data_IF_396995579579
#
_entry.id   IF_396995579579
#
_cell.length_a   1.000
_cell.length_b   1.000
_cell.length_c   1.000
_cell.angle_alpha   90.00
_cell.angle_beta   90.00
_cell.angle_gamma   90.00
#
_symmetry.space_group_name_H-M   'P 1'
#
loop_
_entity.id
_entity.type
_entity.pdbx_description
1 polymer ?
#
# COMPACT_ATOMS: atom_id res chain seq x y z
N UNK A 1 8.65 -6.58 -5.72
CA UNK A 1 9.18 -6.21 -6.94
C UNK A 1 9.01 -4.51 -7.22
N UNK A 2 7.31 -3.92 -6.68
CA UNK A 2 7.31 -2.46 -6.84
C UNK A 2 8.51 -1.68 -5.69
N UNK A 3 9.10 -2.43 -4.75
CA UNK A 3 10.23 -1.93 -3.83
C UNK A 3 11.40 -1.70 -4.17
N UNK A 4 11.95 -2.54 -4.81
CA UNK A 4 12.91 -2.48 -5.98
C UNK A 4 13.18 -1.50 -6.97
N UNK A 5 12.01 -1.48 -7.61
CA UNK A 5 11.86 -0.21 -8.66
C UNK A 5 12.04 0.98 -7.99
N UNK A 6 11.29 1.08 -6.78
CA UNK A 6 11.29 2.12 -6.06
C UNK A 6 12.39 2.50 -5.46
N UNK A 7 13.02 1.92 -5.22
CA UNK A 7 14.41 2.00 -4.33
C UNK A 7 15.61 2.36 -5.57
N UNK A 8 15.59 1.97 -6.60
CA UNK A 8 16.18 2.06 -7.61
C UNK A 8 15.62 3.65 -8.61
N UNK A 9 14.40 4.18 -8.40
CA UNK A 9 13.75 5.44 -8.61
C UNK A 9 14.42 6.07 -7.72
N UNK A 10 14.78 6.00 -6.61
CA UNK A 10 14.76 7.25 -5.34
C UNK A 10 16.51 7.15 -5.52
N UNK A 11 17.13 6.11 -5.71
CA UNK A 11 18.40 6.08 -6.07
C UNK A 11 19.40 6.33 -7.18
N UNK A 12 18.83 6.27 -7.80
CA UNK A 12 19.10 6.43 -9.31
C UNK A 12 20.28 5.46 -9.64
N UNK A 13 20.14 4.18 -8.86
CA UNK A 13 20.64 2.95 -9.38
C UNK A 13 19.60 1.79 -10.39
N UNK A 14 20.89 1.27 -10.91
CA UNK A 14 20.09 0.54 -11.78
C UNK A 14 20.67 -1.25 -11.85
N UNK A 15 21.15 -1.44 -10.69
CA UNK A 15 21.51 -3.32 -10.32
C UNK A 15 20.47 -4.08 -10.26
N UNK A 16 19.04 -3.70 -10.67
CA UNK A 16 18.11 -4.48 -11.21
C UNK A 16 17.23 -4.20 -12.36
N UNK A 17 18.16 -3.79 -13.04
CA UNK A 17 17.29 -3.34 -14.55
C UNK A 17 16.74 -3.82 -15.23
N UNK A 18 16.86 -5.51 -15.52
CA UNK A 18 15.60 -6.17 -16.02
C UNK A 18 15.12 -7.12 -15.22
N UNK A 19 14.81 -6.65 -13.94
CA UNK A 19 13.88 -6.84 -13.08
C UNK A 19 12.22 -7.00 -13.40
N UNK A 20 12.15 -5.97 -14.39
CA UNK A 20 10.73 -6.05 -14.96
C UNK A 20 10.05 -7.00 -15.72
N UNK A 21 11.19 -6.84 -16.69
CA UNK A 21 11.16 -7.97 -18.12
C UNK A 21 11.29 -9.20 -17.94
N UNK A 22 12.27 -9.51 -16.41
CA UNK A 22 12.33 -10.62 -15.53
C UNK A 22 11.57 -11.56 -14.64
N UNK A 23 10.80 -10.40 -14.33
CA UNK A 23 9.31 -10.98 -13.77
C UNK A 23 8.63 -11.93 -13.62
N UNK A 24 7.42 -12.55 -13.25
CA UNK A 24 6.45 -12.93 -13.10
C UNK A 24 5.62 -11.93 -14.16
N UNK A 25 5.34 -10.74 -13.11
CA UNK A 25 4.63 -10.40 -13.79
C UNK A 25 4.88 -9.44 -14.84
N UNK A 26 5.90 -8.90 -14.77
CA UNK A 26 6.60 -8.12 -15.83
C UNK A 26 6.67 -9.20 -17.44
N UNK A 27 7.14 -10.18 -17.65
CA UNK A 27 6.52 -11.83 -18.87
C UNK A 27 5.44 -11.73 -19.06
N UNK A 28 4.23 -11.45 -18.21
CA UNK A 28 2.67 -11.77 -18.58
C UNK A 28 2.38 -9.84 -19.27
N UNK A 29 3.00 -8.68 -18.42
CA UNK A 29 2.60 -8.14 -19.80
C UNK A 29 2.96 -7.56 -20.57
N UNK A 30 4.37 -8.31 -21.12
CA UNK A 30 4.85 -8.43 -22.43
C UNK A 30 4.29 -9.64 -23.35
N UNK A 31 3.50 -10.54 -23.07
CA UNK A 31 2.56 -11.69 -23.48
C UNK A 31 1.19 -10.54 -24.24
N UNK A 32 1.46 -11.10 -25.47
CA UNK A 32 -0.12 -10.59 -25.97
C UNK A 32 -1.40 -10.81 -25.33
N UNK A 33 -2.04 -10.82 -25.64
CA UNK A 33 -3.61 -11.46 -24.57
C UNK A 33 -3.47 -12.59 -23.55
N UNK A 34 -2.26 -11.78 -22.73
CA UNK A 34 -2.28 -12.43 -21.09
C UNK A 34 -3.79 -12.34 -21.00
N UNK A 35 -4.54 -13.85 -20.07
CA UNK A 35 -5.70 -14.15 -19.37
C UNK A 35 -5.25 -13.31 -17.93
N UNK A 36 -5.88 -12.24 -17.82
CA UNK A 36 -5.26 -11.34 -16.59
C UNK A 36 -6.37 -11.75 -15.28
N UNK A 37 -7.40 -12.58 -15.90
CA UNK A 37 -8.48 -12.94 -14.76
C UNK A 37 -7.92 -13.87 -14.08
N UNK A 38 -7.36 -15.24 -14.62
CA UNK A 38 -6.39 -16.39 -14.33
C UNK A 38 -5.58 -16.00 -13.88
N UNK A 39 -4.43 -14.91 -14.12
CA UNK A 39 -3.38 -14.12 -14.03
C UNK A 39 -3.44 -13.96 -12.39
N UNK A 40 -4.36 -12.72 -12.55
CA UNK A 40 -4.67 -12.29 -10.62
C UNK A 40 -5.21 -13.31 -9.74
N UNK A 41 -5.81 -14.06 -10.15
CA UNK A 41 -6.65 -14.95 -9.66
C UNK A 41 -7.69 -14.41 -8.97
N UNK A 42 -8.92 -15.25 -7.89
CA UNK A 42 -10.21 -14.35 -7.55
C UNK A 42 -10.24 -13.85 -6.61
N UNK A 43 -8.90 -13.19 -6.54
CA UNK A 43 -8.71 -11.67 -5.27
C UNK A 43 -8.78 -10.49 -6.11
N UNK A 44 -9.61 -9.33 -5.30
CA UNK A 44 -9.12 -8.36 -6.35
C UNK A 44 -8.72 -7.26 -5.44
N UNK A 45 -7.91 -7.43 -4.48
CA UNK A 45 -6.89 -6.58 -3.70
C UNK A 45 -5.11 -7.42 -4.44
N UNK A 46 -5.38 -8.72 -5.03
CA UNK A 46 -4.34 -8.86 -5.48
C UNK A 46 -3.98 -8.07 -6.89
N UNK A 47 -5.25 -8.25 -7.57
CA UNK A 47 -5.07 -7.84 -8.94
C UNK A 47 -4.70 -5.85 -8.64
N UNK A 48 -5.00 -5.30 -7.74
CA UNK A 48 -5.05 -4.26 -7.24
C UNK A 48 -3.23 -4.09 -6.84
N UNK A 49 -2.81 -4.83 -6.31
CA UNK A 49 -1.49 -4.78 -6.43
C UNK A 49 -0.89 -4.87 -7.48
N UNK A 50 -0.94 -6.53 -8.26
CA UNK A 50 -0.77 -6.41 -9.50
C UNK A 50 -0.13 -4.89 -10.29
N UNK A 51 -1.62 -3.87 -10.53
CA UNK A 51 -1.70 -2.50 -11.01
C UNK A 51 -0.57 -1.69 -10.64
N UNK A 52 -0.32 -1.46 -9.45
CA UNK A 52 0.38 -0.62 -8.64
C UNK A 52 1.68 -0.83 -8.63
N UNK A 53 2.08 -2.27 -9.25
CA UNK A 53 3.87 -2.93 -9.14
C UNK A 53 3.53 -2.82 -11.21
N UNK A 54 3.13 -2.87 -11.63
CA UNK A 54 2.93 -2.67 -13.53
C UNK A 54 3.28 -1.39 -13.65
N UNK A 55 2.62 0.18 -13.21
CA UNK A 55 2.57 1.28 -13.01
C UNK A 55 4.06 1.39 -12.69
N UNK A 56 4.26 1.19 -11.69
CA UNK A 56 6.21 0.92 -11.10
C UNK A 56 7.15 0.89 -11.76
N UNK A 57 6.89 -0.25 -12.61
CA UNK A 57 7.75 -1.14 -14.01
C UNK A 57 7.74 0.30 -15.12
N UNK A 58 6.34 0.30 -15.42
CA UNK A 58 6.18 1.44 -16.85
C UNK A 58 7.13 2.92 -16.14
N UNK A 59 7.17 3.83 -14.48
CA UNK A 59 7.52 4.48 -14.52
C UNK A 59 8.98 4.54 -14.18
N UNK A 60 9.76 3.35 -14.16
CA UNK A 60 11.26 2.98 -14.02
C UNK A 60 11.52 3.54 -15.91
N UNK A 61 10.89 2.49 -16.08
CA UNK A 61 11.28 1.97 -17.33
C UNK A 61 11.28 2.99 -18.41
N UNK A 62 10.52 3.99 -18.44
CA UNK A 62 10.29 5.34 -18.38
C UNK A 62 11.35 6.37 -18.18
N UNK A 63 12.04 6.50 -17.29
CA UNK A 63 12.84 7.12 -16.56
C UNK A 63 14.17 6.49 -16.98
N UNK A 64 14.11 5.41 -17.33
CA UNK A 64 15.66 4.56 -17.59
C UNK A 64 15.35 4.67 -19.30
N UNK A 65 14.60 5.23 -19.77
CA UNK A 65 14.25 5.13 -21.94
C UNK A 65 13.92 3.52 -21.74
N UNK A 66 13.75 3.03 -21.28
CA UNK A 66 13.78 1.16 -21.78
C UNK A 66 12.37 0.98 -22.73
N UNK A 67 12.05 0.11 -23.21
CA UNK A 67 11.09 0.14 -23.89
C UNK A 67 10.09 -0.66 -23.68
N UNK A 68 9.08 -0.77 -24.24
CA UNK A 68 7.91 -1.72 -23.98
C UNK A 68 6.86 -1.02 -22.29
N UNK A 69 7.18 0.03 -22.28
CA UNK A 69 6.03 1.07 -21.24
C UNK A 69 4.82 1.09 -21.28
N UNK A 70 4.30 0.90 -22.84
CA UNK A 70 3.41 0.67 -23.43
C UNK A 70 2.14 -0.72 -22.60
N UNK A 71 3.38 -1.53 -22.82
CA UNK A 71 2.46 -2.92 -22.83
C UNK A 71 2.02 -2.85 -21.17
N UNK A 72 2.94 -2.43 -20.31
CA UNK A 72 3.14 -2.35 -18.55
C UNK A 72 1.43 -1.78 -18.89
N UNK A 73 1.76 -0.63 -19.18
CA UNK A 73 0.18 0.72 -18.98
C UNK A 73 -0.84 -0.44 -19.53
N UNK A 74 -0.65 -0.84 -20.52
CA UNK A 74 -1.68 -1.53 -20.97
C UNK A 74 -2.43 -2.72 -20.32
N UNK A 75 -1.41 -3.56 -19.97
CA UNK A 75 -1.47 -4.40 -19.04
C UNK A 75 -2.42 -4.13 -17.73
N UNK A 76 -2.15 -3.21 -16.72
CA UNK A 76 -1.89 -2.07 -15.71
C UNK A 76 -3.45 -1.73 -15.86
N UNK A 77 -4.19 -1.30 -16.94
CA UNK A 77 -5.53 -0.63 -17.71
C UNK A 77 -6.49 -1.92 -17.54
N UNK A 78 -5.94 -2.94 -17.98
CA UNK A 78 -7.11 -4.09 -18.17
C UNK A 78 -7.14 -4.63 -16.75
N UNK A 79 -6.15 -4.81 -15.53
CA UNK A 79 -6.04 -5.49 -14.35
C UNK A 79 -7.21 -4.13 -13.56
N UNK A 80 -6.64 -3.14 -13.88
CA UNK A 80 -8.02 -2.07 -13.24
C UNK A 80 -9.21 -2.23 -13.67
N UNK A 81 -9.65 -2.23 -15.12
CA UNK A 81 -10.57 -2.50 -14.98
C UNK A 81 -11.49 -3.81 -14.84
N UNK A 82 -10.87 -4.82 -14.67
CA UNK A 82 -11.31 -5.99 -13.96
C UNK A 82 -12.11 -5.95 -12.61
N UNK A 83 -11.07 -5.07 -11.58
CA UNK A 83 -11.46 -4.61 -10.72
C UNK A 83 -12.37 -3.48 -10.68
N UNK A 84 -12.44 -2.60 -11.50
CA UNK A 84 -13.67 -1.65 -11.15
C UNK A 84 -14.83 -1.91 -11.88
N UNK A 85 -14.71 -3.43 -12.73
CA UNK A 85 -16.01 -3.99 -13.22
C UNK A 85 -16.50 -5.16 -12.03
N UNK A 86 -15.86 -5.40 -10.59
CA UNK A 86 -16.47 -5.77 -9.73
C UNK A 86 -17.23 -4.82 -8.11
N UNK A 87 -17.29 -3.03 -9.10
CA UNK A 87 -18.18 -2.31 -8.06
C UNK A 87 -19.65 -2.79 -8.00
N UNK A 88 -20.44 -2.76 -6.61
CA UNK A 88 -21.72 -2.58 -7.40
C UNK A 88 -22.23 -2.24 -6.14
N UNK A 89 -23.92 -2.12 -6.01
CA UNK A 89 -25.15 -1.54 -5.09
C UNK A 89 -24.92 -1.90 -3.58
N UNK A 90 -24.07 -3.05 -3.28
CA UNK A 90 -24.67 -4.09 -2.26
C UNK A 90 -23.88 -3.39 -1.11
N UNK A 91 -24.19 -3.16 0.04
CA UNK A 91 -23.73 -2.31 1.14
C UNK A 91 -23.21 -0.77 0.89
N UNK A 92 -24.39 -0.39 -0.18
CA UNK A 92 -24.61 0.83 -0.62
C UNK A 92 -23.38 1.23 -1.61
N UNK A 93 -22.49 0.63 -2.22
CA UNK A 93 -21.36 0.71 -2.92
C UNK A 93 -20.04 -0.33 -2.12
N UNK A 94 -18.75 -0.13 -3.33
CA UNK A 94 -17.71 -1.11 -3.15
C UNK A 94 -17.28 -1.99 -3.86
N UNK A 95 -16.31 -2.35 -3.88
CA UNK A 95 -15.65 -3.47 -4.69
C UNK A 95 -15.85 -4.37 -3.82
N UNK A 96 -16.23 -5.43 -4.57
CA UNK A 96 -15.76 -7.04 -3.43
C UNK A 96 -14.63 -7.35 -3.74
N UNK A 97 -14.29 -8.22 -2.61
CA UNK A 97 -12.89 -9.07 -2.16
C UNK A 97 -12.59 -9.99 -3.73
N UNK A 98 -13.16 -10.91 -3.84
CA UNK A 98 -13.40 -11.71 -4.46
C UNK A 98 -14.57 -11.94 -5.49
N UNK A 99 -14.22 -13.09 -6.42
CA UNK A 99 -15.30 -13.43 -7.49
C UNK A 99 -16.61 -14.38 -6.68
N UNK A 100 -16.51 -14.44 -5.81
CA UNK A 100 -17.38 -15.23 -4.99
C UNK A 100 -18.44 -14.56 -4.43
N UNK A 101 -18.24 -12.74 -4.09
CA UNK A 101 -18.95 -11.22 -3.91
C UNK A 101 -19.15 -12.06 -2.24
N UNK A 102 -18.53 -12.44 -1.44
CA UNK A 102 -18.87 -12.91 0.01
C UNK A 102 -18.83 -12.25 0.75
N UNK A 103 -17.55 -11.29 0.38
CA UNK A 103 -16.82 -10.03 1.41
C UNK A 103 -16.74 -8.66 0.36
N UNK A 104 -16.93 -7.75 1.78
CA UNK A 104 -16.53 -6.45 1.25
C UNK A 104 -15.13 -5.73 1.92
N UNK A 105 -13.81 -5.93 1.91
CA UNK A 105 -13.08 -5.60 2.99
C UNK A 105 -12.06 -4.16 2.64
N UNK A 106 -11.52 -3.39 3.68
CA UNK A 106 -11.39 -2.25 3.06
C UNK A 106 -9.93 -2.56 2.74
N UNK A 107 -9.18 -3.46 2.40
CA UNK A 107 -7.94 -3.55 1.80
C UNK A 107 -8.24 -3.50 0.02
N UNK A 108 -9.36 -4.14 -0.61
CA UNK A 108 -9.58 -3.92 -1.89
C UNK A 108 -10.60 -2.40 -2.28
N UNK A 109 -10.81 -2.12 -1.44
CA UNK A 109 -11.81 -0.44 -1.70
C UNK A 109 -10.45 0.41 -1.21
N UNK A 110 -9.84 0.52 -0.76
CA UNK A 110 -8.81 1.36 -0.67
C UNK A 110 -7.81 1.60 -1.55
N UNK A 111 -7.31 0.26 -1.89
CA UNK A 111 -6.85 -0.07 -3.02
C UNK A 111 -7.45 0.87 -4.59
N UNK A 112 -8.53 0.43 -4.55
CA UNK A 112 -9.44 0.59 -5.72
C UNK A 112 -9.38 2.31 -5.85
N UNK A 113 -9.78 3.00 -4.34
CA UNK A 113 -9.16 4.21 -4.57
C UNK A 113 -8.04 4.93 -4.85
N UNK A 114 -7.10 4.16 -4.28
CA UNK A 114 -5.50 4.47 -4.83
C UNK A 114 -5.64 4.77 -6.02
N UNK A 115 -6.29 3.36 -7.16
CA UNK A 115 -5.54 3.17 -8.35
C UNK A 115 -6.97 3.92 -9.07
N UNK A 116 -7.68 4.31 -9.05
CA UNK A 116 -8.56 5.56 -9.38
C UNK A 116 -7.86 6.68 -9.46
N UNK A 117 -7.15 7.47 -8.16
CA UNK A 117 -7.17 8.83 -7.81
C UNK A 117 -5.81 8.90 -8.59
N UNK A 118 -4.85 7.95 -8.08
CA UNK A 118 -3.59 7.92 -9.11
C UNK A 118 -3.86 7.51 -10.38
N UNK A 119 -4.71 7.05 -11.05
CA UNK A 119 -4.85 6.77 -12.42
C UNK A 119 -5.42 8.33 -13.60
N UNK A 120 -6.19 8.80 -12.65
CA UNK A 120 -6.64 10.34 -12.70
C UNK A 120 -5.45 11.02 -12.71
N UNK A 121 -4.43 11.33 -12.05
CA UNK A 121 -3.36 11.84 -12.11
C UNK A 121 -2.26 11.63 -13.34
N UNK A 122 -2.39 10.47 -13.21
CA UNK A 122 -0.96 10.08 -14.66
C UNK A 122 -1.83 10.23 -15.94
N UNK A 123 -3.45 10.10 -16.40
CA UNK A 123 -4.09 9.94 -17.72
C UNK A 123 -5.36 10.93 -17.77
N UNK A 124 -5.04 11.98 -17.18
CA UNK A 124 -6.40 12.91 -17.17
C UNK A 124 -7.59 12.46 -17.64
N UNK A 125 -7.90 11.00 -17.13
CA UNK A 125 -9.38 10.59 -17.87
C UNK A 125 -10.22 10.49 -16.59
N UNK A 126 -11.25 11.04 -16.62
CA UNK A 126 -12.47 11.70 -15.69
C UNK A 126 -13.08 10.29 -15.31
N UNK A 127 -12.89 9.27 -16.06
CA UNK A 127 -13.57 7.74 -15.10
C UNK A 127 -12.80 7.37 -14.09
N UNK A 128 -11.75 7.63 -14.10
CA UNK A 128 -10.62 7.58 -12.60
C UNK A 128 -10.78 8.81 -11.62
N UNK A 129 -11.53 9.84 -12.20
CA UNK A 129 -12.00 10.81 -11.23
C UNK A 129 -12.90 10.59 -10.12
N UNK A 130 -14.01 9.84 -11.54
CA UNK A 130 -15.56 9.45 -10.56
C UNK A 130 -15.20 8.40 -10.39
N UNK A 131 -14.50 7.20 -10.67
CA UNK A 131 -14.21 6.19 -9.97
C UNK A 131 -13.45 6.61 -8.32
N UNK A 132 -12.70 7.62 -8.02
CA UNK A 132 -11.95 8.09 -6.93
C UNK A 132 -12.55 8.63 -5.81
N UNK A 133 -13.84 9.05 -6.43
CA UNK A 133 -14.56 10.05 -5.71
C UNK A 133 -15.49 9.06 -4.91
N UNK A 134 -15.95 8.32 -5.79
CA UNK A 134 -17.26 7.82 -5.25
C UNK A 134 -16.74 6.25 -4.38
N UNK A 135 -15.45 5.54 -4.89
CA UNK A 135 -14.68 4.77 -4.11
C UNK A 135 -14.50 5.45 -2.52
N UNK A 136 -14.10 7.20 -2.61
CA UNK A 136 -13.91 7.34 -1.34
C UNK A 136 -15.28 7.63 -0.36
N UNK A 137 -16.23 8.47 -1.60
CA UNK A 137 -17.25 8.49 -0.13
C UNK A 137 -17.90 7.39 0.09
N UNK A 138 -17.90 6.29 -0.17
CA UNK A 138 -18.49 4.72 0.13
C UNK A 138 -17.61 4.94 1.12
N UNK A 139 -16.09 4.53 1.33
CA UNK A 139 -15.15 4.32 2.32
C UNK A 139 -15.16 4.96 3.29
N UNK A 140 -15.68 6.18 3.36
CA UNK A 140 -15.95 7.31 4.46
C UNK A 140 -17.26 7.07 4.92
N UNK A 141 -18.36 6.53 4.42
CA UNK A 141 -19.50 6.50 4.79
C UNK A 141 -19.55 5.02 5.08
N UNK A 142 -18.81 3.82 4.90
CA UNK A 142 -19.16 2.39 5.37
C UNK A 142 -19.59 2.00 6.66
N UNK A 143 -18.51 3.14 8.01
CA UNK A 143 -18.43 2.70 8.79
C UNK A 143 -17.45 1.73 9.42
N UNK A 144 -16.27 1.42 8.62
CA UNK A 144 -15.18 0.50 8.85
C UNK A 144 -13.93 1.37 9.81
N UNK A 145 -14.46 2.60 9.53
CA UNK A 145 -13.10 3.04 10.52
C UNK A 145 -14.06 3.32 12.07
N UNK A 146 -13.25 2.85 13.14
CA UNK A 146 -13.33 2.83 14.44
C UNK A 146 -13.80 4.40 14.97
N UNK A 147 -13.57 3.84 16.13
CA UNK A 147 -13.92 5.30 16.76
C UNK A 147 -12.50 5.98 17.31
N UNK A 148 -11.03 5.06 17.37
CA UNK A 148 -10.02 5.47 17.34
C UNK A 148 -8.89 6.33 16.18
N UNK A 149 -10.41 5.99 15.08
CA UNK A 149 -9.98 6.32 13.76
C UNK A 149 -8.98 5.05 13.00
N UNK A 150 -9.25 4.47 13.29
CA UNK A 150 -8.35 3.19 12.35
C UNK A 150 -9.75 1.84 11.58
N UNK A 151 -9.14 1.95 10.29
CA UNK A 151 -10.29 0.60 9.40
C UNK A 151 -10.13 -0.29 9.93
N UNK A 152 -11.34 -0.96 10.45
CA UNK A 152 -11.46 -2.53 10.61
C UNK A 152 -11.22 -3.63 8.80
N UNK A 153 -11.25 -4.34 9.32
CA UNK A 153 -10.79 -5.48 7.95
C UNK A 153 -11.63 -5.19 6.91
N UNK A 154 -13.54 -4.96 7.55
CA UNK A 154 -14.64 -4.80 6.43
C UNK A 154 -15.64 -4.91 7.05
N UNK A 155 -16.90 -5.03 6.27
CA UNK A 155 -18.19 -5.22 6.39
C UNK A 155 -18.61 -7.00 6.59
N UNK A 156 -19.58 -6.90 7.24
CA UNK A 156 -20.30 -8.20 7.46
C UNK A 156 -21.59 -8.14 6.14
N UNK A 157 -21.01 -9.36 5.72
CA UNK A 157 -22.26 -9.42 4.32
C UNK A 157 -24.05 -9.54 5.18
N UNK A 158 -24.80 -8.56 4.67
CA UNK A 158 -26.14 -8.59 4.77
C UNK A 158 -26.46 -7.56 6.09
N UNK A 159 -25.56 -7.21 7.07
CA UNK A 159 -26.15 -6.09 7.75
C UNK A 159 -24.90 -5.09 7.42
N UNK A 160 -24.32 -5.17 6.27
CA UNK A 160 -23.63 -3.70 5.98
C UNK A 160 -22.88 -3.46 7.38
N UNK A 161 -22.21 -3.38 8.57
CA UNK A 161 -22.02 -3.00 9.51
C UNK A 161 -20.32 -3.47 9.30
N UNK A 162 -19.81 -2.60 10.18
CA UNK A 162 -18.25 -2.92 10.57
C UNK A 162 -18.39 -3.98 10.88
N UNK A 163 -17.19 -5.15 10.66
CA UNK A 163 -17.21 -6.59 11.57
C UNK A 163 -16.20 -6.62 12.75
N UNK A 164 -15.52 -4.97 12.83
CA UNK A 164 -14.60 -5.13 14.10
C UNK A 164 -13.26 -5.52 14.39
N UNK A 165 -12.46 -6.46 13.16
CA UNK A 165 -11.91 -7.13 13.01
C UNK A 165 -10.53 -6.39 13.08
N UNK A 166 -9.68 -7.42 13.15
CA UNK A 166 -8.42 -6.51 13.08
C UNK A 166 -7.86 -5.73 12.25
N UNK A 167 -7.27 -4.23 12.71
CA UNK A 167 -6.93 -2.53 12.11
C UNK A 167 -5.62 -3.69 12.01
N UNK A 168 -5.48 -4.24 10.47
CA UNK A 168 -3.86 -3.97 10.09
C UNK A 168 -3.28 -3.22 9.48
N UNK A 169 -2.11 -2.60 9.64
CA UNK A 169 -0.91 -1.55 9.15
C UNK A 169 -1.03 -1.43 7.97
N UNK A 170 -1.28 -2.19 6.69
CA UNK A 170 -1.79 -1.38 5.81
C UNK A 170 -3.09 -1.52 4.76
N UNK A 171 -4.16 -1.43 5.36
CA UNK A 171 -5.52 -1.07 5.48
C UNK A 171 -4.85 0.57 5.98
N UNK A 172 -4.66 1.00 7.11
CA UNK A 172 -4.24 2.37 7.81
C UNK A 172 -3.36 3.01 6.74
N UNK A 173 -2.40 2.30 5.67
CA UNK A 173 -1.80 2.72 4.87
C UNK A 173 -1.79 2.91 3.31
N UNK A 174 -2.94 2.21 3.03
CA UNK A 174 -3.54 2.43 1.70
C UNK A 174 -4.30 3.74 1.23
N UNK A 175 -5.16 3.89 2.22
CA UNK A 175 -6.09 4.96 2.07
C UNK A 175 -5.25 5.96 2.42
N UNK A 176 -4.00 6.67 2.51
CA UNK A 176 -3.41 7.10 2.41
C UNK A 176 -2.97 8.22 1.35
N UNK A 177 -2.46 7.31 0.56
CA UNK A 177 -2.02 7.43 -0.98
C UNK A 177 -3.31 7.91 -1.40
N UNK A 178 -4.41 7.36 -1.80
CA UNK A 178 -5.88 7.26 -1.91
C UNK A 178 -6.43 8.90 -1.87
N UNK A 179 -6.27 8.85 -0.58
CA UNK A 179 -6.75 10.90 -0.06
C UNK A 179 -5.91 11.39 -0.68
N UNK A 180 -3.84 11.49 -0.75
CA UNK A 180 -3.43 12.01 -0.91
C UNK A 180 -3.67 12.24 -2.76
N UNK A 181 -3.32 11.38 -3.31
CA UNK A 181 -3.71 11.59 -4.67
C UNK A 181 -5.25 11.76 -5.16
N UNK A 182 -6.39 12.20 -4.44
CA UNK A 182 -7.25 12.62 -4.72
C UNK A 182 -7.45 14.12 -3.96
N UNK A 183 -6.47 14.37 -3.20
CA UNK A 183 -6.32 15.75 -2.74
C UNK A 183 -5.80 16.64 -4.14
N UNK A 184 -4.63 15.78 -4.41
CA UNK A 184 -3.76 15.89 -5.55
C UNK A 184 -4.80 16.32 -6.37
N UNK A 185 -5.87 15.91 -6.78
CA UNK A 185 -6.71 16.16 -8.22
C UNK A 185 -7.26 16.70 -7.91
N UNK A 186 -7.88 17.24 -6.99
CA UNK A 186 -9.79 18.13 -6.26
C UNK A 186 -8.93 19.23 -5.28
N UNK A 187 -8.23 19.47 -4.95
CA UNK A 187 -8.15 20.82 -4.28
C UNK A 187 -8.64 20.45 -2.94
N UNK A 188 -9.14 19.29 -2.30
CA UNK A 188 -10.22 19.15 -1.38
C UNK A 188 -9.52 19.10 0.01
N UNK A 189 -9.29 19.93 0.75
CA UNK A 189 -8.45 19.82 1.58
C UNK A 189 -9.07 19.18 3.12
N UNK A 190 -10.06 18.87 3.05
CA UNK A 190 -10.87 17.56 3.96
C UNK A 190 -10.28 16.39 4.10
N UNK A 191 -9.79 15.97 2.41
CA UNK A 191 -8.82 14.88 1.96
C UNK A 191 -7.70 14.30 3.77
N UNK A 192 -6.94 15.53 3.65
CA UNK A 192 -5.72 15.78 4.33
C UNK A 192 -5.83 15.61 5.78
N UNK A 193 -7.51 16.03 6.30
CA UNK A 193 -7.59 16.37 7.48
C UNK A 193 -7.89 14.59 7.70
N UNK A 194 -9.02 13.84 6.95
CA UNK A 194 -9.22 12.15 6.72
C UNK A 194 -7.92 11.65 7.33
N UNK A 195 -7.09 12.10 6.46
CA UNK A 195 -5.45 11.13 6.42
C UNK A 195 -4.81 11.60 7.56
N UNK A 196 -4.71 12.79 7.95
CA UNK A 196 -3.93 12.75 9.21
C UNK A 196 -4.89 11.96 10.50
N UNK A 197 -5.99 11.77 10.51
CA UNK A 197 -6.47 11.10 11.58
C UNK A 197 -5.96 9.60 11.98
N UNK A 198 -6.04 8.73 10.46
CA UNK A 198 -5.74 7.76 10.26
C UNK A 198 -4.29 7.03 10.76
N UNK A 199 -3.54 8.65 10.19
CA UNK A 199 -1.72 8.36 10.22
C UNK A 199 -1.82 8.57 11.94
N UNK A 200 -2.27 9.53 12.49
CA UNK A 200 -1.94 9.76 13.87
C UNK A 200 -2.69 8.84 15.23
N UNK A 201 -3.63 7.93 14.49
CA UNK A 201 -4.52 6.66 15.19
C UNK A 201 -2.94 5.58 15.03
N UNK A 202 -2.63 5.17 14.07
CA UNK A 202 -1.58 4.37 13.78
C UNK A 202 -0.58 4.59 14.04
N UNK A 203 0.24 5.46 14.17
CA UNK A 203 1.28 6.04 15.50
C UNK A 203 1.09 5.64 17.09
N UNK A 204 -0.02 6.20 17.00
CA UNK A 204 -0.23 5.99 19.29
C UNK A 204 -1.02 4.33 19.23
N UNK A 205 -1.85 3.87 17.95
CA UNK A 205 -2.35 2.34 18.88
C UNK A 205 -1.97 1.05 18.40
N UNK A 206 -1.03 1.29 17.28
CA UNK A 206 -0.25 0.40 16.20
C UNK A 206 1.36 0.18 16.19
N UNK A 207 1.90 0.81 17.87
CA UNK A 207 3.51 1.13 17.60
C UNK A 207 3.00 0.13 18.96
N UNK A 208 4.37 -0.39 19.18
CA UNK A 208 5.36 -0.30 20.34
C UNK A 208 6.67 0.01 20.83
N UNK A 209 6.77 0.88 21.48
CA UNK A 209 7.93 1.91 21.64
C UNK A 209 8.19 2.59 20.58
N UNK A 210 7.43 3.37 19.68
CA UNK A 210 7.43 4.28 18.67
C UNK A 210 7.05 3.63 17.34
N UNK A 211 7.75 2.00 17.33
CA UNK A 211 7.64 1.32 16.18
C UNK A 211 6.38 0.24 15.75
N UNK A 212 6.12 0.43 14.66
CA UNK A 212 5.24 -0.33 13.90
C UNK A 212 5.14 -1.43 14.11
N UNK A 213 3.92 -2.23 14.69
CA UNK A 213 3.92 -3.55 15.37
C UNK A 213 2.69 -4.25 14.94
N UNK A 214 2.60 -5.57 13.95
CA UNK A 214 1.35 -5.95 13.66
C UNK A 214 0.37 -7.24 14.55
N UNK A 215 -0.74 -7.47 15.10
CA UNK A 215 -1.05 -7.72 16.42
C UNK A 215 -0.65 -9.38 15.95
N UNK A 216 -0.11 -9.85 15.26
CA UNK A 216 0.55 -11.40 15.49
C UNK A 216 2.20 -11.02 15.47
N UNK A 217 2.39 -9.95 15.37
CA UNK A 217 4.06 -9.54 15.32
C UNK A 217 4.49 -10.08 16.80
N UNK A 218 3.85 -10.99 17.98
CA UNK A 218 3.88 -10.80 19.69
C UNK A 218 5.33 -11.71 19.27
N UNK A 219 6.38 -11.60 20.02
CA UNK A 219 7.02 -12.63 20.57
C UNK A 219 6.88 -13.96 21.04
N UNK A 220 6.61 -14.64 20.27
CA UNK A 220 5.83 -16.19 21.13
C UNK A 220 6.52 -17.25 20.65
N UNK A 221 7.04 -17.74 22.11
CA UNK A 221 7.52 -19.31 21.92
C UNK A 221 6.10 -19.97 21.82
N UNK A 222 4.81 -19.89 22.28
CA UNK A 222 3.93 -20.45 21.58
C UNK A 222 2.90 -19.69 21.49
N UNK A 223 1.86 -19.79 19.83
CA UNK A 223 1.41 -18.66 19.20
C UNK A 223 1.33 -18.82 17.38
N UNK A 224 0.22 -18.61 16.75
CA UNK A 224 0.73 -18.41 15.39
C UNK A 224 1.20 -17.05 15.01
N UNK A 225 2.83 -17.12 14.77
CA UNK A 225 3.16 -16.13 14.13
C UNK A 225 2.38 -15.08 12.14
N UNK A 226 2.71 -13.90 12.43
CA UNK A 226 2.33 -13.90 11.06
C UNK A 226 2.84 -14.27 9.66
N UNK A 227 1.93 -14.83 9.36
CA UNK A 227 1.95 -15.65 8.05
C UNK A 227 3.00 -14.21 6.88
N UNK A 228 2.65 -15.03 5.34
CA UNK A 228 3.57 -14.52 4.54
C UNK A 228 2.80 -13.00 4.07
N UNK A 229 1.71 -12.45 4.90
CA UNK A 229 1.28 -11.66 4.03
C UNK A 229 1.32 -10.34 5.27
N UNK A 230 1.05 -10.47 6.04
CA UNK A 230 1.43 -10.03 7.71
C UNK A 230 2.71 -9.13 7.52
N UNK A 231 3.44 -10.14 7.02
CA UNK A 231 4.87 -9.55 7.35
C UNK A 231 5.25 -8.38 6.27
N UNK A 232 4.61 -8.29 5.28
CA UNK A 232 4.92 -6.94 4.75
C UNK A 232 4.07 -6.02 5.20
N UNK A 233 3.20 -6.21 5.55
CA UNK A 233 2.17 -4.76 6.01
C UNK A 233 3.08 -3.39 6.49
N UNK A 234 3.68 -3.62 7.58
CA UNK A 234 4.58 -2.39 8.08
C UNK A 234 5.25 -1.77 7.10
N UNK A 235 5.67 -2.52 5.88
CA UNK A 235 6.05 -1.49 4.68
C UNK A 235 5.00 -0.97 3.88
N UNK A 236 4.53 -1.51 3.49
CA UNK A 236 3.46 -1.09 2.69
C UNK A 236 2.50 -0.08 3.39
N UNK A 237 2.67 0.37 4.83
CA UNK A 237 2.05 1.52 5.50
C UNK A 237 3.12 2.26 5.40
N UNK A 238 4.42 2.07 5.42
CA UNK A 238 5.64 3.69 4.97
C UNK A 238 5.36 3.59 3.77
N UNK A 239 5.28 2.56 2.41
CA UNK A 239 5.34 3.21 1.50
C UNK A 239 4.14 4.24 1.47
N UNK A 240 3.29 3.81 1.47
CA UNK A 240 1.53 4.80 1.28
C UNK A 240 1.58 6.23 1.68
N UNK A 241 2.11 6.20 3.06
CA UNK A 241 2.58 7.44 3.78
C UNK A 241 3.60 8.29 3.10
N UNK A 242 4.47 7.41 2.54
CA UNK A 242 6.06 8.14 1.39
C UNK A 242 5.07 9.14 0.02
N UNK A 243 3.84 8.21 -0.39
CA UNK A 243 3.32 8.78 -1.56
C UNK A 243 1.96 9.47 -1.20
N UNK A 244 1.17 9.67 0.57
CA UNK A 244 0.74 10.44 0.45
C UNK A 244 1.63 12.02 0.81
N UNK A 245 2.98 11.80 1.04
CA UNK A 245 3.18 12.83 2.06
C UNK A 245 4.17 13.65 0.14
N UNK A 246 3.85 13.27 -0.87
CA UNK A 246 4.54 12.79 -2.25
C UNK A 246 3.47 14.24 -2.87
N UNK A 247 2.32 13.58 -2.39
CA UNK A 247 1.24 14.39 -3.16
C UNK A 247 0.98 15.86 -2.97
N UNK A 248 0.75 15.95 -1.53
CA UNK A 248 0.42 17.11 -0.42
C UNK A 248 1.74 18.17 -0.55
N UNK A 249 2.89 17.22 -0.31
CA UNK A 249 4.25 18.56 -0.15
C UNK A 249 4.26 19.97 -1.06
N UNK A 250 3.77 20.01 -2.42
CA UNK A 250 3.84 21.12 -2.64
C UNK A 250 2.94 21.87 -2.10
N UNK A 251 1.82 21.93 -1.27
CA UNK A 251 1.11 22.80 -1.10
C UNK A 251 1.32 22.58 0.60
N UNK A 252 1.23 21.25 1.27
CA UNK A 252 2.03 21.09 2.63
C UNK A 252 3.08 20.23 3.03
N UNK A 253 4.45 21.06 3.02
CA UNK A 253 5.55 20.64 3.22
C UNK A 253 5.54 20.43 4.56
N UNK A 254 4.80 21.00 5.41
CA UNK A 254 4.92 21.30 6.70
C UNK A 254 4.22 19.54 7.41
N UNK A 255 3.72 18.69 6.57
CA UNK A 255 3.38 17.09 7.21
C UNK A 255 4.48 16.47 7.15
N UNK A 256 5.46 16.45 6.05
CA UNK A 256 6.60 15.67 6.44
C UNK A 256 7.19 16.54 7.45
N UNK A 257 7.66 17.51 8.03
CA UNK A 257 8.46 17.83 9.31
C UNK A 257 7.54 17.04 10.46
N UNK A 258 6.23 17.09 10.37
CA UNK A 258 5.22 16.24 11.52
C UNK A 258 6.09 15.02 11.34
N UNK A 259 5.74 14.32 10.92
CA UNK A 259 5.82 12.87 10.80
C UNK A 259 7.36 12.01 10.21
N UNK A 260 8.24 13.08 9.92
CA UNK A 260 9.57 13.17 9.88
C UNK A 260 10.51 11.81 10.75
N UNK A 261 10.50 12.39 12.56
CA UNK A 261 10.93 11.50 13.34
C UNK A 261 9.85 10.26 13.49
N UNK A 262 8.92 10.39 13.51
CA UNK A 262 8.34 8.79 13.15
C UNK A 262 8.74 7.96 12.05
N UNK A 263 8.91 8.15 11.32
CA UNK A 263 9.48 7.44 9.80
C UNK A 263 11.02 7.16 10.35
N UNK A 264 11.70 7.96 10.78
CA UNK A 264 13.02 7.83 10.98
C UNK A 264 13.38 6.81 12.29
N UNK A 265 12.40 6.95 13.47
CA UNK A 265 12.50 5.65 14.30
C UNK A 265 11.83 4.31 13.35
N UNK A 266 11.75 4.10 12.80
CA UNK A 266 11.17 3.02 11.75
C UNK A 266 12.38 2.35 11.37
N UNK A 267 13.65 3.27 10.55
CA UNK A 267 14.14 2.64 9.72
C UNK A 267 15.39 2.40 10.75
N UNK A 268 15.77 3.37 11.61
CA UNK A 268 16.48 2.95 12.67
C UNK A 268 16.19 1.75 13.82
N UNK A 269 15.24 1.68 13.64
CA UNK A 269 14.29 0.27 14.45
C UNK A 269 14.65 -1.20 13.86
N UNK A 270 14.38 -1.11 12.47
CA UNK A 270 14.98 -1.57 11.08
C UNK A 270 16.33 -2.38 11.35
N UNK A 271 17.27 -1.11 11.28
CA UNK A 271 18.74 -1.17 11.19
C UNK A 271 18.87 -1.69 12.57
N UNK A 272 18.71 -1.56 13.84
CA UNK A 272 19.08 -1.89 15.17
C UNK A 272 18.48 -3.52 15.04
N UNK A 273 17.43 -3.48 15.34
CA UNK A 273 16.55 -4.86 15.63
C UNK A 273 16.35 -5.89 14.66
N UNK A 274 16.09 -5.53 13.70
CA UNK A 274 15.36 -6.38 12.82
C UNK A 274 16.72 -7.01 11.58
N UNK A 275 17.59 -6.14 11.55
CA UNK A 275 18.31 -6.50 10.62
C UNK A 275 19.64 -7.71 10.99
N UNK A 276 20.01 -9.15 10.75
CA UNK A 276 20.51 -9.71 11.41
C UNK A 276 22.66 -9.76 10.60
N UNK A 277 23.06 -9.95 10.97
CA UNK A 277 24.66 -10.04 10.61
C UNK A 277 24.88 -10.61 9.31
N UNK A 278 23.75 -11.28 8.27
CA UNK A 278 24.04 -11.48 7.12
C UNK A 278 23.07 -10.08 6.43
N UNK A 279 22.68 -9.52 6.98
CA UNK A 279 21.65 -8.19 6.37
C UNK A 279 20.55 -8.99 5.80
N UNK A 280 19.75 -9.74 6.63
CA UNK A 280 18.42 -10.51 5.68
C UNK A 280 17.66 -9.13 7.10
N UNK A 281 16.43 -8.64 6.61
CA UNK A 281 15.53 -8.15 8.13
C UNK A 281 14.57 -9.03 7.81
N UNK A 282 14.53 -8.90 9.48
CA UNK A 282 13.54 -9.81 9.94
C UNK A 282 11.65 -8.92 10.23
N UNK A 283 10.65 -9.93 10.51
CA UNK A 283 9.64 -9.18 10.57
C UNK A 283 9.32 -8.53 11.99
N UNK A 284 9.85 -8.71 12.95
CA UNK A 284 9.95 -7.86 14.37
C UNK A 284 11.34 -6.49 14.36
N UNK A 285 10.17 -5.08 14.16
CA UNK A 285 10.96 -4.21 14.53
C UNK A 285 11.32 -3.61 15.98
N UNK A 286 10.25 -4.03 16.97
CA UNK A 286 10.49 -3.52 18.36
C UNK A 286 11.30 -3.93 19.22
N UNK A 287 11.97 -4.92 18.68
CA UNK A 287 12.96 -5.56 20.04
C UNK A 287 14.08 -6.52 19.13
N UNK A 288 14.90 -6.40 19.87
CA UNK A 288 16.39 -7.22 19.10
C UNK A 288 16.22 -8.21 19.99
N UNK A 289 16.75 -9.55 19.60
CA UNK A 289 16.76 -10.71 19.90
C UNK A 289 15.57 -11.42 20.65
N UNK A 290 14.34 -10.77 20.21
CA UNK A 290 13.18 -10.77 20.62
C UNK A 290 13.13 -11.91 20.75
N UNK A 291 13.00 -13.13 19.75
CA UNK A 291 12.85 -14.45 19.39
C UNK A 291 11.15 -14.26 18.15
N UNK A 292 11.09 -15.24 17.74
CA UNK A 292 9.25 -14.98 16.57
C UNK A 292 10.30 -13.95 15.60
N UNK A 293 11.00 -14.06 15.07
CA UNK A 293 11.03 -12.72 13.76
C UNK A 293 11.38 -13.81 12.27
N UNK A 294 10.70 -13.56 11.30
CA UNK A 294 10.58 -14.40 10.34
C UNK A 294 10.99 -13.83 9.59
N UNK A 295 12.18 -14.15 8.82
CA UNK A 295 13.11 -13.79 7.87
C UNK A 295 12.87 -14.18 6.21
N UNK A 296 11.53 -13.98 5.34
CA UNK A 296 11.69 -14.01 4.05
C UNK A 296 11.42 -12.96 3.16
N UNK A 297 11.55 -12.96 2.17
CA UNK A 297 10.88 -12.10 1.01
C UNK A 297 10.51 -10.79 1.50
N UNK A 298 9.15 -11.09 2.03
CA UNK A 298 8.52 -10.22 2.71
C UNK A 298 8.35 -9.05 3.38
N UNK A 299 9.17 -9.81 4.73
CA UNK A 299 9.71 -9.12 5.79
C UNK A 299 10.84 -8.39 5.18
N UNK A 300 11.95 -8.41 4.46
CA UNK A 300 12.76 -8.18 3.76
C UNK A 300 12.12 -6.37 3.11
N UNK A 301 11.36 -6.86 2.15
CA UNK A 301 10.96 -6.20 1.20
C UNK A 301 9.65 -4.63 2.15
N UNK A 302 9.33 -5.47 3.40
CA UNK A 302 8.79 -4.40 4.69
C UNK A 302 10.08 -3.77 4.95
N UNK A 303 11.10 -3.85 4.92
CA UNK A 303 12.04 -3.32 5.95
C UNK A 303 12.94 -2.49 5.12
N UNK A 304 13.61 -2.78 3.74
CA UNK A 304 13.41 -2.13 2.85
C UNK A 304 12.50 -0.83 2.65
N UNK A 305 11.33 -0.57 2.33
CA UNK A 305 10.66 0.42 2.48
C UNK A 305 10.58 1.28 3.94
N UNK A 306 10.76 0.97 5.06
CA UNK A 306 11.20 1.66 5.92
C UNK A 306 12.75 2.83 5.88
N UNK A 307 13.23 2.24 4.91
CA UNK A 307 14.76 2.75 4.55
C UNK A 307 14.50 4.02 3.36
N UNK A 308 13.54 3.64 2.84
CA UNK A 308 12.73 3.95 1.32
C UNK A 308 12.32 5.17 1.69
N UNK A 309 10.98 5.30 2.37
CA UNK A 309 10.81 6.72 3.21
C UNK A 309 11.59 7.07 4.14
N UNK A 310 12.26 6.74 4.75
CA UNK A 310 13.24 7.22 5.66
C UNK A 310 14.49 8.34 4.46
N UNK A 311 14.81 7.80 3.66
CA UNK A 311 15.82 8.29 2.70
C UNK A 311 15.11 9.90 1.99
N UNK A 312 13.68 9.87 1.90
CA UNK A 312 13.15 10.47 1.28
C UNK A 312 12.71 11.68 2.50
N UNK A 313 12.15 11.31 3.35
CA UNK A 313 11.09 11.63 4.44
C UNK A 313 11.75 12.17 6.02
N UNK A 314 12.69 11.50 6.37
CA UNK A 314 13.49 11.46 7.57
C UNK A 314 13.96 12.72 7.66
N UNK A 315 14.35 12.59 9.12
CA UNK A 315 15.43 13.86 9.19
C UNK A 315 16.42 13.87 8.44
N UNK A 316 17.17 14.86 7.38
CA UNK A 316 18.39 15.49 6.90
C UNK A 316 19.29 14.78 8.28
N UNK A 317 20.54 14.39 8.38
CA UNK A 317 21.52 13.99 9.10
C UNK A 317 22.62 14.64 8.81
#
# INVERSE_FOLDING_TARGET
METLHLLMLQTGRSDFDGLADNSFLGRNALIPFTDWETFTGPFFDDAGWAVLALWTMADYKTTHHQPDVDDFLAAAAIVYDLIASNWDDTCGGGVWWTVDHTYKNAITNELFLTLSAQGYLRFKNETYLDNAKKAWAWIENSGMRNAEGLYNDGLVLGTCVNNGETTWTYNQGVILSGLGALYAATGNETLISEAEITIDATIRDLTVNGVLKESCDDVVIEGTPCDSDQQIFKGIWLKHLQYFLTFVQPKHPELAIKYSSFIDSQSEAVLRFATDPQLDIGSVWYGKDAGGSIFSVQSLASGIMAHVANAQYGPCL
#
